data_IF_549864813032
#
_entry.id   IF_549864813032
#
_cell.length_a   1.000
_cell.length_b   1.000
_cell.length_c   1.000
_cell.angle_alpha   90.00
_cell.angle_beta   90.00
_cell.angle_gamma   90.00
#
_symmetry.space_group_name_H-M   'P 1'
#
loop_
_entity.id
_entity.type
_entity.pdbx_description
1 polymer ?
#
# COMPACT_ATOMS: atom_id res chain seq x y z
N UNK A 1 15.15 15.42 -19.21
CA UNK A 1 13.98 14.47 -18.45
C UNK A 1 13.90 14.76 -16.71
N UNK A 2 13.03 14.96 -16.68
CA UNK A 2 12.74 15.68 -15.83
C UNK A 2 12.50 14.38 -14.52
N UNK A 3 12.98 14.55 -13.26
CA UNK A 3 12.99 13.55 -12.20
C UNK A 3 12.09 12.72 -12.31
N UNK A 4 10.72 12.92 -12.35
CA UNK A 4 9.65 12.27 -12.28
C UNK A 4 9.66 10.82 -13.64
N UNK A 5 10.50 11.57 -15.19
CA UNK A 5 10.74 10.50 -16.11
C UNK A 5 11.67 9.67 -15.78
N UNK A 6 12.73 9.83 -14.80
CA UNK A 6 13.73 9.11 -14.56
C UNK A 6 12.72 8.14 -13.70
N UNK A 7 11.93 8.60 -12.89
CA UNK A 7 11.67 7.68 -11.94
C UNK A 7 10.33 6.48 -12.37
N UNK A 8 9.94 6.77 -13.40
CA UNK A 8 9.05 6.09 -14.02
C UNK A 8 10.20 5.02 -15.10
N UNK A 9 11.08 5.40 -15.63
CA UNK A 9 12.02 4.36 -16.27
C UNK A 9 12.87 3.26 -15.28
N UNK A 10 12.88 3.86 -14.47
CA UNK A 10 13.51 3.21 -13.26
C UNK A 10 12.76 2.04 -12.87
N UNK A 11 11.36 1.86 -12.58
CA UNK A 11 10.34 1.14 -12.16
C UNK A 11 10.15 0.34 -13.27
N UNK A 12 10.43 0.50 -14.10
CA UNK A 12 10.20 -0.50 -15.75
C UNK A 12 11.00 -2.16 -15.42
N UNK A 13 11.88 -1.79 -14.41
CA UNK A 13 13.25 -3.12 -14.28
C UNK A 13 12.75 -3.89 -13.07
N UNK A 14 11.44 -3.56 -12.51
CA UNK A 14 11.34 -4.33 -11.33
C UNK A 14 10.01 -4.35 -10.97
N UNK A 15 9.66 -5.05 -9.84
CA UNK A 15 7.82 -5.11 -9.31
C UNK A 15 7.17 -4.05 -8.78
N UNK A 16 6.33 -3.46 -9.22
CA UNK A 16 5.59 -1.76 -9.14
C UNK A 16 4.48 -2.49 -8.57
N UNK A 17 4.61 -1.81 -7.22
CA UNK A 17 3.15 -1.75 -6.44
C UNK A 17 2.64 -0.80 -5.86
N UNK A 18 1.34 -0.13 -5.89
CA UNK A 18 0.98 1.10 -5.68
C UNK A 18 -0.12 0.77 -4.19
N UNK A 19 -0.13 2.30 -3.80
CA UNK A 19 -1.06 2.48 -2.46
C UNK A 19 -1.91 2.83 -3.13
N UNK A 20 -3.27 2.97 -2.85
CA UNK A 20 -4.34 3.09 -3.27
C UNK A 20 -5.62 3.57 -1.68
N UNK A 21 -6.01 4.55 -2.30
CA UNK A 21 -7.51 5.28 -1.41
C UNK A 21 -7.77 6.09 -1.33
N UNK A 22 -8.93 6.67 -0.57
CA UNK A 22 -8.76 8.15 -0.38
C UNK A 22 -8.37 9.06 -0.13
N UNK A 23 -8.15 9.84 0.31
CA UNK A 23 -7.53 11.19 1.00
C UNK A 23 -7.58 10.93 2.49
N UNK A 24 -6.30 10.55 3.26
CA UNK A 24 -6.07 10.82 4.41
C UNK A 24 -6.23 9.63 5.05
N UNK A 25 -6.24 8.32 3.65
CA UNK A 25 -6.66 6.88 4.55
C UNK A 25 -5.32 6.54 4.90
N UNK A 26 -4.65 7.09 4.52
CA UNK A 26 -3.32 6.47 5.51
C UNK A 26 -1.78 5.85 4.64
N UNK A 27 -2.27 6.29 3.88
CA UNK A 27 -1.25 5.33 2.14
C UNK A 27 0.55 6.33 2.26
N UNK A 28 0.70 7.15 2.51
CA UNK A 28 1.56 8.18 2.82
C UNK A 28 2.29 7.45 4.25
N UNK A 29 1.50 7.23 5.27
CA UNK A 29 1.86 6.62 6.91
C UNK A 29 2.49 5.55 6.17
N UNK A 30 1.72 4.54 6.07
CA UNK A 30 1.85 3.19 5.57
C UNK A 30 3.40 2.94 5.16
N UNK A 31 3.60 3.47 3.97
CA UNK A 31 4.86 3.55 2.91
C UNK A 31 5.94 4.56 3.63
N UNK A 32 5.60 5.06 4.75
CA UNK A 32 6.79 5.91 5.25
C UNK A 32 7.19 4.70 6.65
N UNK A 33 6.19 4.67 7.18
CA UNK A 33 6.69 3.61 8.07
C UNK A 33 7.42 2.20 7.77
N UNK A 34 6.88 1.85 6.41
CA UNK A 34 7.74 0.23 5.47
C UNK A 34 8.76 0.79 5.95
N UNK A 35 9.19 2.17 5.11
CA UNK A 35 10.15 2.34 4.45
C UNK A 35 11.15 2.82 5.92
N UNK A 36 10.87 3.80 6.63
CA UNK A 36 11.56 3.19 8.34
C UNK A 36 12.02 2.09 8.42
N UNK A 37 11.26 0.95 8.58
CA UNK A 37 11.51 -0.26 9.31
C UNK A 37 12.66 -0.74 8.51
N UNK A 38 12.54 -1.01 7.37
CA UNK A 38 13.78 -1.71 6.22
C UNK A 38 14.95 -1.00 6.35
N UNK A 39 14.56 0.58 6.32
CA UNK A 39 16.17 1.26 6.40
C UNK A 39 16.78 0.82 7.97
N UNK A 40 16.40 0.69 8.80
CA UNK A 40 16.68 -0.28 10.21
C UNK A 40 16.88 -1.02 9.99
N UNK A 41 16.58 -2.05 9.28
CA UNK A 41 17.01 -3.76 9.37
C UNK A 41 17.78 -4.31 7.95
N UNK A 42 17.58 -3.98 6.79
CA UNK A 42 18.01 -4.07 5.48
C UNK A 42 18.60 -2.96 5.03
N UNK A 43 19.78 -1.95 5.69
CA UNK A 43 19.73 -0.70 5.04
C UNK A 43 20.51 -0.78 3.73
N UNK A 44 21.55 -2.26 3.34
CA UNK A 44 22.01 -1.71 1.99
C UNK A 44 20.64 -2.08 0.97
N UNK A 45 19.19 -2.50 1.10
CA UNK A 45 18.71 -3.02 0.19
C UNK A 45 17.57 -1.76 0.23
N UNK A 46 17.83 -0.60 0.65
CA UNK A 46 16.73 0.66 0.66
C UNK A 46 17.60 1.92 -0.23
N UNK A 47 17.11 1.70 -1.32
CA UNK A 47 17.88 3.28 -2.59
C UNK A 47 17.11 3.82 -2.49
N UNK A 48 15.86 4.58 -2.43
CA UNK A 48 15.50 5.74 -2.47
C UNK A 48 14.15 5.79 -1.54
N UNK A 49 13.60 7.42 -1.42
CA UNK A 49 12.43 7.57 -0.79
C UNK A 49 12.14 8.82 -1.22
N UNK A 50 11.44 9.22 -1.95
CA UNK A 50 11.04 10.49 -2.52
C UNK A 50 9.18 10.58 -1.81
N UNK A 51 9.04 11.81 -1.45
CA UNK A 51 7.99 12.07 -0.87
C UNK A 51 7.65 13.82 -1.70
N UNK A 52 6.49 13.68 -2.17
CA UNK A 52 5.36 14.89 -2.57
C UNK A 52 4.78 15.68 -1.58
N UNK A 53 5.23 16.22 -0.88
CA UNK A 53 4.04 16.81 0.33
C UNK A 53 3.95 18.27 -0.24
N UNK A 54 2.55 19.15 0.33
CA UNK A 54 2.59 20.56 -0.03
C UNK A 54 2.95 20.59 1.96
N UNK A 55 4.01 21.64 1.63
CA UNK A 55 4.37 22.24 3.13
C UNK A 55 3.11 22.40 4.23
N UNK A 56 2.41 23.18 3.42
CA UNK A 56 1.22 24.07 3.87
C UNK A 56 0.33 23.09 4.84
N UNK A 57 -0.06 22.42 4.21
CA UNK A 57 -1.30 21.42 4.14
C UNK A 57 -0.98 19.67 5.20
N UNK A 58 0.14 19.40 4.67
CA UNK A 58 0.82 18.44 5.00
C UNK A 58 0.15 16.94 3.74
N UNK A 59 0.00 17.24 3.20
CA UNK A 59 -0.94 16.76 1.93
C UNK A 59 -0.36 16.21 0.80
N UNK A 60 -0.59 15.34 0.34
CA UNK A 60 0.31 14.45 -0.83
C UNK A 60 -0.24 15.66 -2.23
N UNK A 61 0.86 15.91 -2.72
CA UNK A 61 0.67 16.73 -4.36
C UNK A 61 0.98 15.97 -5.15
N UNK A 62 1.65 14.89 -5.45
CA UNK A 62 1.90 14.40 -6.30
C UNK A 62 1.66 12.66 -5.57
N UNK A 63 2.91 11.78 -5.82
CA UNK A 63 2.49 10.62 -5.75
C UNK A 63 4.13 10.00 -4.94
N UNK A 64 4.27 9.91 -3.53
CA UNK A 64 5.23 9.26 -2.99
C UNK A 64 5.58 7.70 -3.47
N UNK A 65 7.03 7.68 -3.62
CA UNK A 65 7.77 6.76 -4.08
C UNK A 65 9.10 5.81 -2.96
N UNK A 66 9.44 4.63 -3.44
CA UNK A 66 10.17 4.04 -2.27
C UNK A 66 10.74 2.84 -3.25
N UNK A 67 12.00 2.67 -2.94
CA UNK A 67 12.98 1.60 -3.59
C UNK A 67 13.24 0.75 -2.73
N UNK A 68 12.94 -0.35 -2.97
CA UNK A 68 14.49 -1.68 -2.45
C UNK A 68 14.72 -2.80 -3.14
N UNK A 69 15.84 -3.62 -2.59
CA UNK A 69 16.16 -4.50 -2.95
C UNK A 69 15.43 -5.90 -2.50
N UNK A 70 15.17 -6.61 -3.08
CA UNK A 70 15.12 -8.16 -2.92
C UNK A 70 16.46 -9.02 -3.13
N UNK A 71 17.02 -9.22 -1.79
CA UNK A 71 18.04 -10.27 -1.79
C UNK A 71 17.65 -11.48 -2.41
N UNK A 72 17.64 -11.84 -3.64
CA UNK A 72 17.56 -13.67 -4.41
C UNK A 72 18.55 -14.58 -3.51
N UNK A 73 19.66 -14.08 -2.82
CA UNK A 73 20.52 -15.25 -2.62
C UNK A 73 21.30 -15.71 -3.92
N UNK A 74 20.90 -15.26 -4.52
CA UNK A 74 21.93 -15.95 -6.10
C UNK A 74 22.39 -15.19 -6.93
N UNK A 75 22.87 -14.14 -6.54
CA UNK A 75 23.12 -12.86 -7.16
C UNK A 75 22.64 -11.82 -8.25
N UNK A 76 21.30 -12.06 -8.11
CA UNK A 76 20.33 -11.35 -9.11
C UNK A 76 19.81 -10.35 -8.07
N UNK A 77 19.48 -9.24 -8.18
CA UNK A 77 19.30 -8.22 -7.67
C UNK A 77 17.79 -7.99 -8.18
N UNK A 78 16.64 -8.10 -7.62
CA UNK A 78 15.35 -8.05 -7.63
C UNK A 78 15.18 -6.59 -7.12
N UNK A 79 14.25 -5.95 -7.70
CA UNK A 79 13.62 -4.39 -7.31
C UNK A 79 12.51 -4.15 -7.34
N UNK A 80 11.78 -3.71 -6.04
CA UNK A 80 10.44 -3.50 -5.77
C UNK A 80 10.55 -1.63 -5.98
N UNK A 81 9.45 -1.45 -6.48
CA UNK A 81 8.84 -0.32 -6.23
C UNK A 81 7.74 0.02 -5.55
N UNK A 82 7.00 0.92 -4.34
CA UNK A 82 6.33 1.24 -3.59
C UNK A 82 5.92 2.26 -4.02
N UNK A 83 4.40 2.67 -4.44
CA UNK A 83 4.27 4.00 -4.62
C UNK A 83 3.43 4.42 -3.99
N UNK A 84 2.40 5.97 -3.94
CA UNK A 84 1.32 6.08 -3.30
C UNK A 84 0.23 6.53 -4.43
N UNK A 85 -0.37 6.47 -4.67
CA UNK A 85 -1.76 7.49 -5.19
C UNK A 85 -2.12 8.51 -4.65
N UNK A 86 -2.25 9.95 -5.56
CA UNK A 86 -3.04 11.33 -4.80
C UNK A 86 -4.62 10.97 -4.71
N UNK A 87 -4.77 11.34 -3.21
CA UNK A 87 -6.20 11.17 -2.56
C UNK A 87 -6.91 12.01 -2.92
N UNK A 88 -6.56 13.11 -3.46
CA UNK A 88 -7.41 14.19 -3.91
C UNK A 88 -8.09 14.12 -5.23
N UNK A 89 -9.20 14.20 -5.49
CA UNK A 89 -9.83 14.35 -6.95
C UNK A 89 -9.53 15.26 -8.21
N UNK A 90 -8.81 16.65 -8.05
CA UNK A 90 -7.94 17.02 -9.16
C UNK A 90 -6.93 16.32 -9.51
N UNK A 91 -6.40 15.20 -9.33
CA UNK A 91 -5.61 14.60 -9.28
C UNK A 91 -5.86 13.09 -9.97
N UNK A 92 -7.09 12.94 -10.80
CA UNK A 92 -8.05 11.68 -10.77
C UNK A 92 -6.77 11.12 -12.51
N UNK A 93 -6.43 12.16 -13.30
CA UNK A 93 -5.44 11.57 -14.43
C UNK A 93 -4.13 11.46 -13.64
N UNK A 94 -3.62 11.50 -12.70
CA UNK A 94 -2.41 11.28 -12.38
C UNK A 94 -2.33 9.63 -11.55
N UNK A 95 -3.71 9.22 -10.96
CA UNK A 95 -3.71 8.20 -10.55
C UNK A 95 -3.84 7.46 -11.52
N UNK A 96 -4.19 7.28 -12.91
CA UNK A 96 -4.39 6.55 -14.13
C UNK A 96 -2.98 6.17 -14.09
N UNK A 97 -2.15 7.04 -14.30
CA UNK A 97 -0.45 6.83 -14.93
C UNK A 97 0.33 6.30 -13.94
N UNK A 98 0.30 6.96 -12.53
CA UNK A 98 0.51 5.85 -11.22
C UNK A 98 0.26 4.10 -11.54
N UNK A 99 -0.95 4.29 -11.88
CA UNK A 99 -1.55 2.14 -11.72
C UNK A 99 -1.26 1.74 -13.03
N UNK A 100 -0.47 2.41 -14.17
CA UNK A 100 -0.61 1.81 -15.25
C UNK A 100 1.08 0.97 -15.18
N UNK A 101 1.01 -0.39 -15.58
CA UNK A 101 2.35 -1.39 -15.69
C UNK A 101 2.76 -1.92 -14.21
N UNK A 102 1.58 -1.44 -13.05
CA UNK A 102 1.70 -2.44 -11.80
C UNK A 102 1.78 -3.62 -11.74
N UNK A 103 2.42 -4.40 -10.88
CA UNK A 103 1.98 -5.61 -10.58
C UNK A 103 1.30 -6.41 -9.25
N UNK A 104 1.18 -5.21 -8.72
CA UNK A 104 0.16 -5.34 -7.23
C UNK A 104 -0.21 -3.81 -6.93
N UNK A 105 -1.33 -4.23 -6.09
CA UNK A 105 -1.93 -3.17 -5.22
C UNK A 105 -2.39 -3.05 -4.26
N UNK A 106 -1.99 -2.15 -2.87
CA UNK A 106 -2.51 -2.46 -1.44
C UNK A 106 -3.50 -1.40 -1.48
N UNK A 107 -4.93 -1.60 -1.48
CA UNK A 107 -5.89 -0.70 -0.87
C UNK A 107 -6.07 -0.30 0.32
N UNK A 108 -5.87 0.75 0.72
CA UNK A 108 -5.89 1.36 1.88
C UNK A 108 -7.36 1.79 2.09
N UNK A 109 -8.42 1.55 3.09
CA UNK A 109 -9.65 2.03 3.57
C UNK A 109 -9.33 2.82 4.58
N UNK A 110 -9.83 3.88 5.10
CA UNK A 110 -10.48 4.25 6.06
C UNK A 110 -11.30 3.69 7.09
N UNK A 111 -10.95 2.92 8.45
CA UNK A 111 -12.09 2.53 9.19
C UNK A 111 -13.00 3.80 9.66
N UNK A 112 -12.66 4.54 9.64
CA UNK A 112 -13.71 5.98 10.52
C UNK A 112 -15.01 5.83 9.50
N UNK A 113 -16.30 5.47 10.10
CA UNK A 113 -17.73 5.31 9.30
C UNK A 113 -18.13 6.52 8.60
N UNK A 114 -17.55 7.77 9.08
CA UNK A 114 -17.75 8.90 8.43
C UNK A 114 -17.36 9.12 7.11
N UNK A 115 -16.40 7.98 6.68
CA UNK A 115 -15.50 8.41 5.53
C UNK A 115 -15.99 6.90 4.18
N UNK A 116 -17.00 6.67 5.04
CA UNK A 116 -17.81 5.26 3.62
C UNK A 116 -17.55 5.73 2.47
N UNK A 117 -18.35 7.18 2.26
CA UNK A 117 -18.46 7.11 0.89
C UNK A 117 -17.28 7.94 0.28
N UNK A 118 -16.44 8.14 0.47
CA UNK A 118 -14.85 8.31 0.29
C UNK A 118 -14.04 7.05 -0.21
N UNK A 119 -14.42 5.91 1.25
CA UNK A 119 -13.94 4.80 0.48
C UNK A 119 -14.74 4.38 -1.00
N UNK A 120 -15.86 3.88 -0.88
CA UNK A 120 -16.66 3.42 -1.80
C UNK A 120 -16.42 4.62 -3.63
N UNK A 121 -16.33 5.65 -3.34
CA UNK A 121 -15.66 6.41 -4.38
C UNK A 121 -14.25 6.08 -5.02
N UNK A 122 -13.52 6.03 -3.85
CA UNK A 122 -12.16 5.54 -4.36
C UNK A 122 -12.15 3.63 -4.41
N UNK A 123 -13.10 3.16 -4.60
CA UNK A 123 -12.92 1.76 -4.69
C UNK A 123 -13.51 1.38 -6.22
N UNK A 124 -14.73 2.63 -6.19
CA UNK A 124 -15.51 2.49 -7.75
C UNK A 124 -14.59 2.91 -8.53
N UNK A 125 -13.69 3.98 -8.68
CA UNK A 125 -12.60 4.80 -9.24
C UNK A 125 -11.81 3.48 -9.44
N UNK A 126 -11.14 2.49 -8.54
CA UNK A 126 -10.41 1.49 -9.01
C UNK A 126 -10.91 0.07 -9.69
N UNK A 127 -11.77 0.04 -8.95
CA UNK A 127 -12.20 -0.96 -10.23
C UNK A 127 -13.02 -1.06 -11.25
N UNK A 128 -13.27 0.08 -11.78
CA UNK A 128 -13.55 0.87 -13.51
C UNK A 128 -11.96 0.59 -14.21
N UNK A 129 -10.81 1.08 -13.17
CA UNK A 129 -9.75 0.66 -13.91
C UNK A 129 -9.01 -0.29 -14.05
N UNK A 130 -9.10 -1.37 -13.35
CA UNK A 130 -8.62 -2.61 -13.15
C UNK A 130 -9.08 -3.74 -12.94
N UNK A 131 -10.58 -3.98 -12.69
CA UNK A 131 -11.21 -5.12 -12.84
C UNK A 131 -10.69 -6.13 -13.59
N UNK A 132 -11.04 -6.01 -14.58
CA UNK A 132 -10.32 -7.68 -15.73
C UNK A 132 -8.76 -7.43 -15.29
N UNK A 133 -8.17 -6.55 -15.05
CA UNK A 133 -6.45 -6.93 -14.62
C UNK A 133 -6.40 -8.23 -13.32
N UNK A 134 -7.38 -7.53 -12.46
CA UNK A 134 -7.54 -8.07 -10.93
C UNK A 134 -8.02 -9.62 -11.05
N UNK A 135 -9.47 -9.67 -12.14
CA UNK A 135 -9.91 -10.73 -12.60
C UNK A 135 -9.13 -12.16 -13.06
N UNK A 136 -7.91 -11.70 -14.34
CA UNK A 136 -7.31 -12.67 -14.17
C UNK A 136 -6.03 -12.49 -14.23
N UNK A 137 -5.94 -12.08 -12.59
CA UNK A 137 -4.82 -12.19 -11.91
C UNK A 137 -3.59 -11.65 -12.35
N UNK A 138 -3.17 -10.77 -13.28
CA UNK A 138 -2.56 -10.23 -13.66
C UNK A 138 -2.07 -9.07 -12.52
N UNK A 139 -2.59 -9.06 -11.80
CA UNK A 139 -2.37 -7.68 -10.80
C UNK A 139 -3.27 -8.19 -8.99
N UNK A 140 -2.40 -8.35 -8.25
CA UNK A 140 -2.09 -9.16 -7.02
C UNK A 140 -2.77 -7.78 -6.15
N UNK A 141 -3.89 -7.93 -5.19
CA UNK A 141 -4.12 -7.39 -4.20
C UNK A 141 -4.53 -7.85 -3.15
N UNK A 142 -4.55 -6.53 -2.01
CA UNK A 142 -4.40 -6.72 -0.93
C UNK A 142 -4.94 -5.38 -0.21
N UNK A 143 -5.89 -5.58 1.06
CA UNK A 143 -6.65 -4.86 1.58
C UNK A 143 -6.20 -4.31 3.04
N UNK A 144 -5.69 -3.02 3.19
CA UNK A 144 -5.71 -2.56 4.43
C UNK A 144 -7.07 -1.63 5.09
N UNK A 145 -7.50 -1.96 6.04
CA UNK A 145 -8.67 -0.85 6.48
C UNK A 145 -7.89 -0.66 8.05
N UNK A 146 -7.27 0.85 7.92
CA UNK A 146 -6.48 1.52 8.74
C UNK A 146 -7.48 2.45 9.73
N UNK A 147 -6.53 3.28 10.73
CA UNK A 147 -7.35 3.98 11.78
C UNK A 147 -7.79 2.70 12.56
N UNK A 148 -7.68 1.34 12.68
CA UNK A 148 -8.23 0.51 13.86
C UNK A 148 -8.41 1.02 15.36
N UNK A 149 -7.30 2.23 15.39
CA UNK A 149 -7.47 2.53 17.06
C UNK A 149 -8.33 3.09 17.30
N UNK A 150 -9.04 3.93 16.24
CA UNK A 150 -10.19 4.31 16.29
C UNK A 150 -11.66 3.68 17.38
N UNK A 151 -12.38 4.35 18.34
CA UNK A 151 -13.09 3.89 19.03
C UNK A 151 -14.29 2.94 18.67
N UNK A 152 -14.42 1.48 18.96
CA UNK A 152 -15.40 0.90 18.20
C UNK A 152 -16.81 1.17 17.60
N UNK A 153 -17.43 1.86 18.56
CA UNK A 153 -18.73 2.91 17.71
C UNK A 153 -18.49 3.90 16.98
N UNK A 154 -17.10 3.95 16.43
CA UNK A 154 -17.23 5.18 15.30
C UNK A 154 -16.38 4.53 13.90
N UNK A 155 -15.71 3.13 13.85
CA UNK A 155 -15.55 2.56 12.75
C UNK A 155 -16.08 1.20 12.35
N UNK A 156 -15.93 1.59 10.86
CA UNK A 156 -16.10 0.16 10.33
C UNK A 156 -15.30 -1.42 10.67
N UNK A 157 -15.80 -2.55 10.40
CA UNK A 157 -14.45 -3.95 10.76
C UNK A 157 -14.44 -4.45 9.50
N UNK A 158 -13.38 -5.07 9.46
CA UNK A 158 -13.20 -6.15 8.43
C UNK A 158 -14.32 -6.54 7.61
N UNK A 159 -15.76 -6.97 8.44
CA UNK A 159 -17.35 -7.21 7.87
C UNK A 159 -17.35 -6.51 6.74
N UNK A 160 -17.64 -5.15 7.89
CA UNK A 160 -18.03 -4.30 6.60
C UNK A 160 -17.30 -3.81 5.36
N UNK A 161 -16.13 -3.87 5.00
CA UNK A 161 -15.65 -4.13 3.62
C UNK A 161 -16.65 -5.30 2.37
N UNK A 162 -16.98 -6.22 2.88
CA UNK A 162 -17.70 -6.58 1.94
C UNK A 162 -18.92 -5.95 1.24
N UNK A 163 -19.86 -5.47 2.45
CA UNK A 163 -21.13 -4.64 1.89
C UNK A 163 -20.32 -3.36 1.13
N UNK A 164 -19.24 -3.00 1.77
CA UNK A 164 -18.45 -1.54 1.02
C UNK A 164 -18.39 -1.82 -0.48
N UNK A 165 -17.74 -2.73 -0.62
CA UNK A 165 -17.43 -3.53 -2.14
C UNK A 165 -18.49 -3.49 -2.77
N UNK A 166 -19.79 -4.29 -2.44
CA UNK A 166 -21.32 -4.80 -3.44
C UNK A 166 -21.16 -2.82 -3.53
N UNK A 167 -21.38 -2.16 -2.54
CA UNK A 167 -22.10 -0.99 -2.71
C UNK A 167 -21.15 0.24 -3.85
N UNK A 168 -20.02 0.28 -3.77
CA UNK A 168 -18.82 0.42 -4.84
C UNK A 168 -18.95 -0.12 -6.38
N UNK A 169 -19.92 -0.96 -6.76
CA UNK A 169 -20.34 -1.87 -7.91
C UNK A 169 -18.82 -3.20 -8.13
N UNK A 170 -18.22 -3.64 -7.09
CA UNK A 170 -17.35 -4.87 -7.45
C UNK A 170 -18.01 -5.84 -7.53
N UNK A 171 -17.61 -6.91 -8.86
CA UNK A 171 -18.62 -7.83 -9.08
C UNK A 171 -18.13 -9.18 -8.04
N UNK A 172 -19.06 -10.11 -8.04
CA UNK A 172 -19.28 -11.16 -7.09
C UNK A 172 -17.70 -12.47 -7.23
N UNK A 173 -17.59 -12.22 -8.73
CA UNK A 173 -16.11 -12.93 -8.92
C UNK A 173 -14.92 -12.28 -8.11
N UNK A 174 -15.15 -11.10 -8.03
CA UNK A 174 -14.00 -10.59 -7.85
C UNK A 174 -13.71 -10.48 -6.27
N UNK A 175 -15.19 -10.31 -5.70
CA UNK A 175 -15.06 -10.32 -4.00
C UNK A 175 -15.01 -11.84 -3.57
N UNK A 176 -15.17 -12.74 -4.48
CA UNK A 176 -14.91 -13.93 -4.36
C UNK A 176 -12.76 -14.26 -3.90
N UNK A 177 -12.23 -13.58 -5.02
CA UNK A 177 -11.07 -13.83 -5.04
C UNK A 177 -9.93 -12.90 -3.82
N UNK A 178 -11.29 -12.23 -3.05
CA UNK A 178 -10.62 -11.36 -1.87
C UNK A 178 -10.46 -12.36 -0.55
N UNK A 179 -8.81 -12.61 -0.16
CA UNK A 179 -8.36 -13.45 0.46
C UNK A 179 -8.85 -13.00 2.38
N UNK A 180 -8.07 -11.92 2.18
CA UNK A 180 -8.17 -10.98 3.80
C UNK A 180 -8.44 -9.47 4.02
N UNK A 181 -8.92 -9.64 4.71
CA UNK A 181 -8.77 -7.76 4.99
C UNK A 181 -7.62 -7.24 6.57
N UNK A 182 -6.47 -6.60 6.12
CA UNK A 182 -5.85 -6.42 6.97
C UNK A 182 -6.22 -5.41 7.88
N UNK A 183 -6.52 -5.48 9.17
CA UNK A 183 -6.69 -4.66 10.28
C UNK A 183 -5.70 -4.07 10.73
N UNK A 184 -5.53 -2.51 10.21
CA UNK A 184 -3.40 -2.33 10.97
C UNK A 184 -4.36 -0.94 11.42
N UNK A 185 -3.82 0.05 12.26
CA UNK A 185 -3.35 1.04 12.94
C UNK A 185 -1.99 1.76 12.50
N UNK A 186 -1.47 2.65 11.29
CA UNK A 186 -0.55 3.58 11.36
C UNK A 186 -0.18 4.31 12.45
N UNK A 187 -1.06 4.82 13.56
CA UNK A 187 -0.46 5.51 14.68
C UNK A 187 0.24 4.64 15.95
N UNK A 188 -0.99 3.05 15.87
CA UNK A 188 -0.04 2.67 17.15
C UNK A 188 1.10 1.75 16.38
N UNK A 189 1.53 1.74 14.94
CA UNK A 189 2.59 1.03 14.70
C UNK A 189 3.88 2.07 14.69
N UNK A 190 3.55 3.87 14.81
CA UNK A 190 4.32 4.89 14.98
C UNK A 190 4.68 4.89 16.13
N UNK A 191 4.06 4.56 16.74
CA UNK A 191 4.19 4.71 18.36
C UNK A 191 5.22 3.58 18.65
N UNK A 192 4.39 2.26 18.83
CA UNK A 192 5.72 1.31 19.22
C UNK A 192 6.65 0.93 18.29
N UNK A 193 7.13 1.59 17.89
CA UNK A 193 8.32 1.95 16.30
C UNK A 193 8.74 2.94 17.28
N UNK A 194 9.03 4.06 17.77
CA UNK A 194 9.36 5.32 18.37
C UNK A 194 9.76 4.47 19.74
N UNK A 195 8.78 3.95 20.94
CA UNK A 195 9.03 2.86 21.90
C UNK A 195 10.17 2.19 21.96
N UNK A 196 10.51 1.37 20.80
CA UNK A 196 10.94 -0.06 20.73
C UNK A 196 12.23 0.62 20.32
N UNK A 197 12.31 1.71 19.11
CA UNK A 197 13.88 2.06 18.82
C UNK A 197 14.39 3.28 20.17
N UNK A 198 13.55 3.92 20.51
CA UNK A 198 14.19 4.42 21.93
C UNK A 198 14.74 3.57 23.04
N UNK A 199 14.09 2.46 23.32
CA UNK A 199 14.50 1.84 24.35
C UNK A 199 15.77 0.45 24.08
N UNK A 200 15.89 1.14 22.69
CA UNK A 200 17.04 0.25 22.23
C UNK A 200 16.62 -1.46 21.90
N UNK A 201 15.42 -1.37 22.08
CA UNK A 201 14.50 -3.34 22.15
C UNK A 201 14.16 -3.63 20.69
N UNK A 202 14.34 -2.53 19.56
CA UNK A 202 14.22 -3.23 18.74
C UNK A 202 14.79 -4.89 17.83
N UNK A 203 13.39 -5.45 17.86
CA UNK A 203 14.13 -6.84 17.26
C UNK A 203 13.09 -7.55 16.08
N UNK A 204 13.81 -7.57 14.68
CA UNK A 204 13.36 -7.45 13.14
C UNK A 204 12.95 -9.72 13.58
N UNK A 205 12.89 -9.88 14.42
CA UNK A 205 12.41 -11.11 14.51
C UNK A 205 11.02 -11.20 15.33
N UNK A 206 11.22 -10.66 16.29
CA UNK A 206 9.76 -10.12 17.53
C UNK A 206 9.35 -8.52 17.16
N UNK A 207 8.87 -8.23 16.41
CA UNK A 207 8.34 -6.85 15.71
C UNK A 207 7.04 -6.70 16.87
N UNK A 208 6.71 -5.75 17.35
CA UNK A 208 5.61 -5.18 18.18
C UNK A 208 4.24 -5.80 16.82
N UNK A 209 2.78 -6.13 17.90
CA UNK A 209 2.08 -6.30 16.56
C UNK A 209 1.20 -5.33 15.59
N UNK A 210 1.35 -4.01 16.59
CA UNK A 210 0.81 -3.02 15.38
C UNK A 210 1.76 -2.65 14.22
N UNK A 211 3.55 -2.99 14.55
CA UNK A 211 4.45 -2.61 13.19
C UNK A 211 4.04 -4.18 12.41
N UNK A 212 3.76 -5.43 12.91
CA UNK A 212 3.89 -6.62 11.94
C UNK A 212 2.14 -6.37 11.39
N UNK A 213 1.10 -5.79 11.84
CA UNK A 213 0.50 -5.94 10.50
C UNK A 213 0.90 -4.91 9.91
N UNK A 214 1.68 -3.73 9.94
CA UNK A 214 1.57 -2.54 8.66
C UNK A 214 2.18 -3.66 7.52
N UNK A 215 3.53 -4.62 8.14
CA UNK A 215 4.47 -5.15 7.00
C UNK A 215 3.62 -6.25 6.35
N UNK A 216 2.84 -7.21 7.42
CA UNK A 216 1.92 -8.02 6.63
C UNK A 216 1.69 -7.73 5.11
N UNK A 217 0.59 -6.89 4.87
CA UNK A 217 -0.29 -6.72 3.55
C UNK A 217 0.96 -6.60 2.34
N UNK A 218 2.13 -5.85 2.86
CA UNK A 218 3.39 -5.53 1.63
C UNK A 218 3.36 -6.73 1.34
N UNK A 219 4.37 -7.55 2.48
CA UNK A 219 5.33 -9.02 1.80
C UNK A 219 4.14 -9.76 0.81
N UNK A 220 3.21 -9.76 1.87
CA UNK A 220 1.72 -10.66 0.80
C UNK A 220 1.33 -10.43 -0.39
N UNK A 221 1.57 -9.36 -0.80
CA UNK A 221 1.40 -8.76 -2.26
C UNK A 221 2.47 -8.85 -2.71
N UNK A 222 3.81 -8.88 -2.52
CA UNK A 222 5.18 -9.09 -3.05
C UNK A 222 4.92 -10.49 -3.05
N UNK A 223 4.86 -11.35 -2.04
CA UNK A 223 5.16 -13.10 -2.52
C UNK A 223 3.92 -13.13 -3.23
N UNK A 224 2.97 -12.93 -3.39
CA UNK A 224 1.44 -13.24 -4.27
C UNK A 224 2.21 -12.81 -5.67
N UNK A 225 3.00 -11.61 -6.07
CA UNK A 225 3.95 -11.66 -7.81
C UNK A 225 4.77 -12.05 -7.26
N UNK A 226 6.12 -12.91 -6.78
CA UNK A 226 6.72 -13.55 -7.41
C UNK A 226 5.92 -14.94 -7.35
N UNK A 227 5.64 -15.55 -6.43
CA UNK A 227 4.77 -16.66 -6.97
C UNK A 227 4.51 -16.77 -8.48
N UNK A 228 3.12 -15.73 -8.74
CA UNK A 228 2.66 -15.87 -10.08
C UNK A 228 3.32 -16.07 -11.35
N UNK A 229 5.04 -15.22 -11.05
CA UNK A 229 6.04 -15.12 -12.16
C UNK A 229 6.87 -16.40 -12.19
N UNK A 230 7.26 -16.82 -11.24
CA UNK A 230 7.71 -18.29 -10.96
C UNK A 230 6.97 -19.17 -11.90
N UNK A 231 5.26 -19.33 -11.25
CA UNK A 231 4.44 -19.99 -11.88
C UNK A 231 4.35 -20.30 -13.70
N UNK A 232 4.79 -19.14 -14.11
CA UNK A 232 5.03 -18.94 -15.97
C UNK A 232 6.27 -19.46 -16.87
N UNK A 233 6.99 -20.16 -15.80
CA UNK A 233 8.01 -20.42 -16.30
C UNK A 233 8.54 -21.82 -15.93
#
# INVERSE_FOLDING_TARGET
>A
MSQEEVVFEESKQGIKIVFWGATMAGKTTALSLFHAIKKREDPENVYNFLKLEDKATERTIGFDQATFGLGTGTGREFKYHLFTTPGQDRFKSMRKIVVNGLHGIIVVLDSESARWEENKTSLTELFEILEDKLLNGEVKLQIMLNKMDLPVGTRISAADVGRLMVEAGVSDKLRDTFASVHEVSCLEALQALKETWSSGNWNPKSRPQPVQRIIMPIQQVIRDILVAELSKN
#
